data_IF_560410119575
#
_entry.id   IF_560410119575
#
_cell.length_a   1.000
_cell.length_b   1.000
_cell.length_c   1.000
_cell.angle_alpha   90.00
_cell.angle_beta   90.00
_cell.angle_gamma   90.00
#
_symmetry.space_group_name_H-M   'P 1'
#
loop_
_entity.id
_entity.type
_entity.pdbx_description
1 polymer ?
#
# COMPACT_ATOMS: atom_id res chain seq x y z
N UNK A 1 -14.99 5.07 5.75
CA UNK A 1 -13.79 5.43 6.58
C UNK A 1 -12.38 4.80 5.63
N UNK A 2 -11.58 5.49 5.77
CA UNK A 2 -9.82 4.69 5.29
C UNK A 2 -9.25 4.30 6.61
N UNK A 3 -9.06 2.99 6.54
CA UNK A 3 -8.50 1.78 7.48
C UNK A 3 -7.11 2.06 6.96
N UNK A 4 -6.18 2.58 8.56
CA UNK A 4 -4.52 2.10 8.28
C UNK A 4 -4.16 0.79 8.28
N UNK A 5 -3.40 1.10 6.70
CA UNK A 5 -2.86 -0.36 6.71
C UNK A 5 -1.42 -0.66 6.99
N UNK A 6 -0.61 0.63 6.61
CA UNK A 6 0.60 0.78 7.54
C UNK A 6 0.96 2.05 8.38
N UNK A 7 0.94 2.10 9.36
CA UNK A 7 1.15 3.19 10.31
C UNK A 7 2.50 3.68 10.03
N UNK A 8 2.61 5.30 10.18
CA UNK A 8 3.47 5.83 9.44
C UNK A 8 4.63 5.74 10.18
N UNK A 9 5.83 5.68 9.18
CA UNK A 9 7.18 5.27 10.08
C UNK A 9 8.01 5.34 8.66
N UNK A 10 9.73 5.22 8.78
CA UNK A 10 10.25 4.86 8.20
C UNK A 10 11.63 3.58 7.75
N UNK A 11 10.81 2.49 8.56
CA UNK A 11 11.39 1.27 8.96
C UNK A 11 10.60 0.23 7.72
N UNK A 12 11.10 -0.58 7.57
CA UNK A 12 10.76 -1.46 6.12
C UNK A 12 9.26 -2.33 7.06
N UNK A 13 8.11 -2.24 6.30
CA UNK A 13 6.88 -2.82 6.99
C UNK A 13 6.30 -3.49 5.81
N UNK A 14 5.72 -4.64 6.07
CA UNK A 14 4.50 -4.86 5.65
C UNK A 14 2.88 -4.79 5.98
N UNK A 15 2.14 -4.51 5.31
CA UNK A 15 0.49 -4.81 5.95
C UNK A 15 0.01 -6.14 6.04
N UNK A 16 -1.10 -6.29 6.63
CA UNK A 16 -1.48 -7.77 6.98
C UNK A 16 -2.18 -7.84 5.34
N UNK A 17 -2.78 -9.18 5.36
CA UNK A 17 -2.89 -9.72 3.61
C UNK A 17 -4.74 -9.06 3.43
N UNK A 18 -4.36 -8.54 2.17
CA UNK A 18 -6.11 -8.00 1.68
C UNK A 18 -6.69 -8.99 0.50
N UNK A 19 -7.59 -9.66 1.12
CA UNK A 19 -8.06 -10.95 0.24
C UNK A 19 -9.12 -10.44 -0.30
N UNK A 20 -9.26 -9.54 -2.16
CA UNK A 20 -10.07 -9.73 -2.94
C UNK A 20 -11.31 -10.76 -3.40
N UNK A 21 -12.49 -10.80 -3.51
CA UNK A 21 -13.54 -11.55 -4.34
C UNK A 21 -13.57 -11.28 -5.74
N UNK A 22 -13.88 -12.40 -6.23
CA UNK A 22 -14.44 -11.48 -7.79
C UNK A 22 -15.02 -9.98 -8.05
N UNK A 23 -15.11 -9.40 -8.95
CA UNK A 23 -15.73 -7.81 -8.77
C UNK A 23 -15.19 -6.87 -7.58
N UNK A 24 -14.40 -7.23 -6.78
CA UNK A 24 -14.34 -6.89 -5.27
C UNK A 24 -13.10 -5.63 -6.09
N UNK A 25 -13.31 -4.52 -5.07
CA UNK A 25 -11.86 -3.98 -5.61
C UNK A 25 -11.84 -2.74 -4.31
N UNK A 26 -10.27 -2.36 -3.89
CA UNK A 26 -9.94 -1.46 -2.78
C UNK A 26 -8.70 -0.03 -3.32
N UNK A 27 -9.67 0.70 -2.65
CA UNK A 27 -8.33 1.98 -2.75
C UNK A 27 -7.66 1.72 -2.08
N UNK A 28 -6.19 2.52 -2.39
CA UNK A 28 -4.72 2.57 -1.37
C UNK A 28 -4.30 3.78 -1.49
N UNK A 29 -4.04 4.85 -0.92
CA UNK A 29 -3.26 5.48 -0.69
C UNK A 29 -2.26 5.97 0.15
N UNK A 30 -1.54 6.78 -0.57
CA UNK A 30 -0.09 6.90 0.76
C UNK A 30 -0.57 8.30 1.70
N UNK A 31 0.00 7.91 2.86
CA UNK A 31 -0.46 8.85 4.06
C UNK A 31 0.71 9.46 4.47
N UNK A 32 0.70 10.99 4.64
CA UNK A 32 1.88 11.97 4.98
C UNK A 32 1.86 11.66 6.65
N UNK A 33 3.35 11.63 7.28
CA UNK A 33 2.97 11.10 8.39
C UNK A 33 2.86 12.19 9.31
N UNK A 34 2.32 13.46 8.91
CA UNK A 34 2.09 14.90 9.49
C UNK A 34 1.56 16.21 9.12
N UNK A 35 1.80 15.89 7.79
CA UNK A 35 0.93 16.63 6.80
C UNK A 35 -0.37 16.31 5.62
N UNK A 36 -0.90 17.08 4.56
CA UNK A 36 -1.39 16.87 3.60
C UNK A 36 -0.94 16.01 2.36
N UNK A 37 1.22 16.49 2.19
CA UNK A 37 1.49 16.36 1.39
C UNK A 37 2.67 15.34 1.36
N UNK A 38 2.57 13.68 0.77
CA UNK A 38 4.33 13.15 1.04
C UNK A 38 5.32 13.71 0.52
N UNK A 39 6.37 13.85 0.89
CA UNK A 39 7.32 13.45 0.72
C UNK A 39 7.54 12.79 -1.40
N UNK A 40 8.54 13.48 -1.70
CA UNK A 40 8.71 13.44 -3.37
C UNK A 40 9.61 11.49 -3.04
N UNK A 41 9.88 11.46 -2.11
CA UNK A 41 10.73 10.22 -1.96
C UNK A 41 10.23 8.92 -1.62
N UNK A 42 8.78 9.14 -0.95
CA UNK A 42 7.91 8.45 -0.23
C UNK A 42 6.85 7.32 -1.87
N UNK A 43 7.87 6.19 -1.73
CA UNK A 43 6.85 4.98 -2.14
C UNK A 43 6.56 3.75 -1.61
N UNK A 44 5.25 3.48 -1.92
CA UNK A 44 4.94 1.81 -1.44
C UNK A 44 4.41 1.02 -2.60
N UNK A 45 5.19 -0.57 -2.30
CA UNK A 45 4.90 -1.39 -3.09
C UNK A 45 4.03 -2.28 -2.88
N UNK A 46 3.35 -2.22 -4.02
CA UNK A 46 1.56 -2.66 -4.12
C UNK A 46 2.21 -4.52 -4.56
N UNK A 47 2.10 -5.31 -3.94
CA UNK A 47 2.38 -7.26 -3.84
C UNK A 47 1.20 -7.80 -4.10
N UNK A 48 0.98 -8.53 -4.87
CA UNK A 48 0.14 -9.85 -4.93
C UNK A 48 0.79 -11.07 -4.75
N UNK A 49 0.52 -11.73 -3.52
CA UNK A 49 0.53 -13.15 -3.37
C UNK A 49 -0.08 -14.27 -4.41
N UNK A 50 1.08 -14.62 -5.05
CA UNK A 50 1.13 -16.54 -5.61
C UNK A 50 0.11 -17.06 -5.04
N UNK A 51 0.15 -18.48 -5.66
CA UNK A 51 -0.19 -19.68 -5.32
C UNK A 51 0.89 -20.54 -4.40
N UNK A 52 1.93 -20.21 -4.57
CA UNK A 52 3.03 -20.42 -3.73
C UNK A 52 4.03 -19.88 -2.17
N UNK A 53 2.61 -18.74 -2.23
CA UNK A 53 2.58 -17.87 -1.06
C UNK A 53 3.49 -16.63 -1.03
N UNK A 54 4.43 -16.37 -2.13
CA UNK A 54 5.36 -15.85 -2.87
C UNK A 54 4.74 -14.25 -2.79
N UNK A 55 5.35 -13.11 -2.83
CA UNK A 55 4.64 -11.81 -3.17
C UNK A 55 5.43 -11.29 -4.00
N UNK A 56 5.04 -10.86 -5.35
CA UNK A 56 5.57 -9.85 -6.39
C UNK A 56 5.12 -8.34 -6.26
N UNK A 57 5.66 -7.37 -6.32
CA UNK A 57 5.44 -6.47 -6.58
C UNK A 57 4.56 -6.39 -7.99
N UNK A 58 3.36 -5.57 -8.30
CA UNK A 58 2.47 -5.63 -9.40
C UNK A 58 2.26 -3.75 -9.54
N UNK A 59 2.51 -3.19 -8.65
CA UNK A 59 2.64 -1.76 -8.81
C UNK A 59 3.40 -0.89 -7.23
N UNK A 60 2.84 0.57 -7.30
CA UNK A 60 3.47 1.20 -6.39
C UNK A 60 2.88 2.49 -6.47
N UNK A 61 2.80 3.20 -5.21
CA UNK A 61 2.37 4.68 -4.97
C UNK A 61 3.49 5.40 -4.41
N UNK A 62 3.14 6.69 -5.37
CA UNK A 62 4.32 7.54 -4.77
C UNK A 62 3.53 9.24 -4.94
N UNK A 63 4.75 9.96 -4.56
CA UNK A 63 3.91 11.60 -4.79
C UNK A 63 3.18 11.63 -5.74
N UNK A 64 3.58 11.40 -6.69
CA UNK A 64 2.57 11.43 -7.96
C UNK A 64 1.47 10.79 -8.89
N UNK A 65 1.72 9.48 -7.75
CA UNK A 65 0.68 8.75 -7.81
C UNK A 65 -0.16 8.18 -6.67
N UNK A 66 -0.50 9.13 -5.69
CA UNK A 66 -0.83 8.91 -4.20
C UNK A 66 -1.98 8.01 -3.96
N UNK A 67 -2.90 7.45 -4.85
CA UNK A 67 -3.92 6.31 -4.73
C UNK A 67 -3.53 5.74 -5.75
N UNK A 68 -3.78 4.33 -5.64
CA UNK A 68 -3.88 3.25 -6.63
C UNK A 68 -4.92 1.98 -6.62
N UNK A 69 -5.67 2.27 -7.51
CA UNK A 69 -6.59 0.46 -6.88
C UNK A 69 -6.36 -0.89 -6.69
N UNK A 70 -6.20 -1.23 -6.71
CA UNK A 70 -6.06 -3.21 -6.35
C UNK A 70 -7.82 -3.56 -6.44
N UNK A 71 -7.77 -4.84 -7.58
CA UNK A 71 -9.11 -5.17 -8.49
C UNK A 71 -9.22 -6.58 -8.29
N UNK A 72 -10.12 -7.71 -8.20
CA UNK A 72 -10.34 -9.16 -8.61
C UNK A 72 -9.88 -10.29 -7.58
N UNK A 73 -10.15 -11.23 -8.28
CA UNK A 73 -10.22 -12.30 -7.07
C UNK A 73 -8.27 -12.79 -6.73
N UNK A 74 -7.73 -11.97 -5.41
CA UNK A 74 -6.16 -12.18 -5.38
C UNK A 74 -6.32 -11.60 -3.52
N UNK A 75 -5.01 -12.08 -3.32
CA UNK A 75 -4.87 -11.51 -1.82
C UNK A 75 -3.41 -10.51 -2.38
N UNK A 76 -3.65 -9.32 -1.83
CA UNK A 76 -2.18 -8.07 -2.13
C UNK A 76 -2.14 -8.43 -0.54
N UNK A 77 -0.77 -7.56 -0.82
CA UNK A 77 -0.28 -6.60 0.84
C UNK A 77 0.15 -5.66 -0.20
N UNK A 78 0.86 -4.42 1.15
CA UNK A 78 1.49 -3.45 0.64
C UNK A 78 2.59 -3.49 1.26
N UNK A 79 4.11 -3.00 1.12
CA UNK A 79 5.29 -3.03 1.66
C UNK A 79 6.09 -1.59 1.50
N UNK A 80 5.68 -0.85 2.48
CA UNK A 80 7.12 0.22 2.74
C UNK A 80 8.63 -0.45 2.88
N UNK A 81 9.27 -0.16 1.86
CA UNK A 81 10.39 -0.69 1.69
C UNK A 81 11.71 -0.59 2.92
N UNK A 82 11.01 0.75 3.97
CA UNK A 82 12.03 1.66 5.04
C UNK A 82 12.63 2.74 4.20
N UNK A 83 14.10 3.19 5.39
CA UNK A 83 14.46 4.32 4.47
C UNK A 83 13.39 5.85 4.86
N UNK A 84 14.36 6.69 4.79
CA UNK A 84 13.52 7.91 4.49
C UNK A 84 12.92 8.70 3.38
N UNK A 85 11.15 8.92 2.88
CA UNK A 85 10.62 9.59 4.67
C UNK A 85 10.01 9.29 5.13
N UNK A 86 9.37 9.36 6.47
CA UNK A 86 8.41 8.72 7.11
C UNK A 86 6.81 9.00 6.72
N UNK A 87 6.41 7.85 5.79
CA UNK A 87 5.01 8.01 5.63
C UNK A 87 4.06 7.01 5.93
N UNK A 88 3.08 6.68 5.80
CA UNK A 88 2.01 5.18 5.89
C UNK A 88 1.29 5.36 4.27
N UNK A 89 0.14 4.01 5.00
CA UNK A 89 -0.23 3.40 4.08
C UNK A 89 -2.11 3.33 4.43
N UNK A 90 -2.77 4.05 3.91
CA UNK A 90 -4.26 3.79 4.24
C UNK A 90 -4.79 2.78 3.00
N UNK A 91 -6.06 2.18 3.46
CA UNK A 91 -7.21 1.78 2.55
C UNK A 91 -8.41 2.32 2.63
N UNK A 92 -9.11 2.24 1.86
CA UNK A 92 -10.30 2.92 1.42
C UNK A 92 -11.53 2.10 0.83
N UNK A 93 -12.79 2.04 1.32
CA UNK A 93 -14.34 1.30 0.36
C UNK A 93 -14.84 2.54 0.01
#
# INVERSE_FOLDING_TARGET
MATELIATGNTLANSADITLASGAYESLFLKDAAGPDTSSEAFALIQIKDSSGQYFTVGKLTKCMVGAQVAGPATYRVQRPGGPPTFGVEKGT
#
